data_IF_176132961077
#
_entry.id   IF_176132961077
#
_cell.length_a   1.000
_cell.length_b   1.000
_cell.length_c   1.000
_cell.angle_alpha   90.00
_cell.angle_beta   90.00
_cell.angle_gamma   90.00
#
_symmetry.space_group_name_H-M   'P 1'
#
loop_
_entity.id
_entity.type
_entity.pdbx_description
1 polymer ?
#
# COMPACT_ATOMS: atom_id res chain seq x y z
N UNK A 1 -2.59 -37.90 -1.94
CA UNK A 1 -3.38 -37.51 -2.47
C UNK A 1 -4.35 -36.33 -2.67
N UNK A 2 -4.38 -35.88 -3.70
CA UNK A 2 -5.11 -34.06 -3.57
C UNK A 2 -6.87 -34.48 -3.55
N UNK A 3 -7.28 -33.88 -2.67
CA UNK A 3 -8.14 -34.59 -2.73
C UNK A 3 -9.15 -33.78 -1.49
N UNK A 4 -8.82 -32.74 -1.29
CA UNK A 4 -9.62 -31.60 -0.33
C UNK A 4 -10.53 -30.32 -0.93
N UNK A 5 -11.23 -30.06 -0.27
CA UNK A 5 -12.44 -29.11 -0.57
C UNK A 5 -12.19 -27.68 -1.63
N UNK A 6 -10.99 -27.56 -1.24
CA UNK A 6 -10.22 -26.10 -1.74
C UNK A 6 -9.37 -26.70 -3.03
N UNK A 7 -9.65 -27.81 -3.58
CA UNK A 7 -8.93 -28.47 -4.98
C UNK A 7 -9.81 -27.01 -5.76
N UNK A 8 -8.53 -26.48 -6.40
CA UNK A 8 -9.05 -25.32 -7.90
C UNK A 8 -9.42 -23.80 -7.34
N UNK A 9 -9.35 -23.52 -5.97
CA UNK A 9 -9.98 -22.64 -5.44
C UNK A 9 -8.49 -21.65 -5.86
N UNK A 10 -8.41 -20.20 -6.19
CA UNK A 10 -7.63 -19.67 -6.54
C UNK A 10 -8.02 -18.14 -5.61
N UNK A 11 -7.43 -18.24 -4.54
CA UNK A 11 -7.53 -16.75 -3.69
C UNK A 11 -6.96 -14.99 -4.84
N UNK A 12 -8.11 -14.47 -5.11
CA UNK A 12 -7.92 -12.90 -5.66
C UNK A 12 -7.09 -12.64 -4.54
N UNK A 13 -6.23 -12.11 -4.68
CA UNK A 13 -5.63 -11.97 -3.64
C UNK A 13 -5.30 -10.17 -3.77
N UNK A 14 -5.23 -9.77 -5.18
CA UNK A 14 -5.31 -8.84 -5.61
C UNK A 14 -5.90 -7.51 -5.37
N UNK A 15 -7.34 -7.83 -5.28
CA UNK A 15 -8.40 -6.37 -4.62
C UNK A 15 -8.05 -6.48 -3.23
N UNK A 16 -7.78 -8.01 -2.54
CA UNK A 16 -7.56 -7.46 -0.85
C UNK A 16 -6.29 -6.54 -0.86
N UNK A 17 -5.24 -6.89 -1.57
CA UNK A 17 -3.80 -6.07 -1.42
C UNK A 17 -4.48 -4.84 -1.44
N UNK A 18 -4.77 -4.01 -3.13
CA UNK A 18 -5.03 -2.94 -3.42
C UNK A 18 -5.90 -2.19 -1.85
N UNK A 19 -6.97 -2.98 -1.22
CA UNK A 19 -7.62 -2.06 -0.30
C UNK A 19 -6.68 -2.10 1.01
N UNK A 20 -6.22 -3.18 1.13
CA UNK A 20 -4.91 -2.95 2.17
C UNK A 20 -3.94 -1.83 2.24
N UNK A 21 -3.76 -1.29 0.97
CA UNK A 21 -2.22 -0.63 0.99
C UNK A 21 -3.45 1.14 0.87
N UNK A 22 -4.56 0.56 0.55
CA UNK A 22 -5.37 2.26 0.48
C UNK A 22 -5.64 2.48 2.18
N UNK A 23 -5.90 1.29 2.85
CA UNK A 23 -6.28 1.26 4.26
C UNK A 23 -5.31 2.02 5.29
N UNK A 24 -4.25 1.67 4.73
CA UNK A 24 -2.89 1.81 5.17
C UNK A 24 -2.27 3.18 4.73
N UNK A 25 -2.78 3.96 4.25
CA UNK A 25 -2.51 5.63 3.50
C UNK A 25 -1.15 4.90 2.61
N UNK A 26 -1.29 3.82 1.76
CA UNK A 26 0.25 3.74 0.95
C UNK A 26 -0.90 3.87 -0.95
N UNK A 27 0.68 3.74 -1.44
CA UNK A 27 -0.14 4.02 -2.84
C UNK A 27 -0.04 2.52 -3.45
N UNK A 28 -1.16 2.00 -4.12
CA UNK A 28 -0.90 0.37 -4.30
C UNK A 28 0.32 0.39 -5.90
N UNK A 29 0.22 1.54 -6.46
CA UNK A 29 1.70 1.18 -7.87
C UNK A 29 2.99 1.41 -7.26
N UNK A 30 2.98 2.12 -6.88
CA UNK A 30 4.22 2.88 -6.10
C UNK A 30 4.46 2.02 -5.05
N UNK A 31 3.27 1.11 -4.26
CA UNK A 31 4.14 0.75 -2.94
C UNK A 31 4.28 1.67 -1.91
N UNK A 32 4.84 2.99 -1.94
CA UNK A 32 5.31 3.92 -0.89
C UNK A 32 4.05 4.47 -0.50
N UNK A 33 4.35 5.05 0.77
CA UNK A 33 2.97 5.60 1.68
C UNK A 33 3.30 7.13 0.89
N UNK A 34 1.73 7.35 1.31
CA UNK A 34 1.37 8.93 0.51
C UNK A 34 2.27 9.88 1.78
N UNK A 35 2.58 10.95 1.32
CA UNK A 35 3.14 11.88 2.05
C UNK A 35 2.83 12.68 2.74
N UNK A 36 1.15 12.66 3.15
CA UNK A 36 0.34 13.36 4.39
C UNK A 36 0.01 12.30 5.30
N UNK A 37 0.27 10.77 4.77
CA UNK A 37 0.57 9.60 5.92
C UNK A 37 1.49 9.74 6.51
N UNK A 38 2.49 9.77 6.15
CA UNK A 38 4.08 10.25 6.64
C UNK A 38 3.92 11.50 8.02
N UNK A 39 3.39 12.50 7.05
CA UNK A 39 2.97 14.08 8.17
C UNK A 39 2.23 13.61 8.99
N UNK A 40 1.06 13.11 9.17
CA UNK A 40 0.15 12.79 9.96
C UNK A 40 0.80 11.88 11.31
N UNK A 41 1.17 11.13 11.10
CA UNK A 41 2.31 10.02 12.07
C UNK A 41 3.39 10.77 12.20
N UNK A 42 3.45 11.93 12.38
CA UNK A 42 5.05 12.79 12.61
C UNK A 42 6.00 12.01 11.91
N UNK A 43 5.99 11.30 11.26
CA UNK A 43 7.39 10.52 10.40
C UNK A 43 7.78 11.93 9.42
N UNK A 44 7.61 13.40 9.50
CA UNK A 44 8.63 14.18 8.64
C UNK A 44 9.90 13.57 7.94
N UNK A 45 10.80 13.23 8.78
CA UNK A 45 11.96 12.73 8.81
C UNK A 45 12.23 11.58 7.89
N UNK A 46 11.08 10.45 8.24
CA UNK A 46 11.26 9.13 6.95
C UNK A 46 10.48 10.32 5.64
N UNK A 47 9.74 11.19 5.69
CA UNK A 47 9.31 11.69 4.33
C UNK A 47 10.34 11.96 3.91
N UNK A 48 11.18 13.00 4.74
CA UNK A 48 12.29 14.02 3.59
C UNK A 48 13.76 12.62 3.34
N UNK A 49 13.75 11.92 3.70
CA UNK A 49 14.63 10.61 3.38
C UNK A 49 14.42 10.02 2.35
N UNK A 50 12.91 9.67 1.85
CA UNK A 50 12.33 8.55 0.96
C UNK A 50 12.70 9.81 -0.40
N UNK A 51 12.47 10.90 0.06
CA UNK A 51 12.10 12.25 -1.28
C UNK A 51 13.63 12.02 -1.67
N UNK A 52 14.50 11.75 -0.98
CA UNK A 52 16.01 11.81 -1.83
C UNK A 52 16.47 10.96 -2.67
N UNK A 53 15.04 9.62 -3.05
CA UNK A 53 15.75 8.49 -4.19
C UNK A 53 14.30 8.15 -4.65
N UNK A 54 12.86 9.03 -4.33
CA UNK A 54 11.37 8.55 -4.57
C UNK A 54 10.93 10.10 -4.78
N UNK A 55 10.10 9.98 -5.56
CA UNK A 55 9.26 10.80 -5.92
C UNK A 55 8.20 10.45 -4.66
N UNK A 56 7.64 10.61 -3.63
CA UNK A 56 6.35 10.42 -3.04
C UNK A 56 4.91 10.53 -3.36
N UNK A 57 4.29 9.59 -3.38
CA UNK A 57 2.73 10.09 -4.29
C UNK A 57 2.02 10.75 -3.07
N UNK A 58 1.13 11.57 -3.60
CA UNK A 58 0.17 12.31 -2.50
C UNK A 58 -1.11 11.77 -2.70
N UNK A 59 -1.99 12.05 -1.57
CA UNK A 59 -3.56 11.93 -1.45
C UNK A 59 -4.43 12.90 -2.15
N UNK A 60 -4.75 12.74 -3.45
CA UNK A 60 -5.93 12.91 -4.09
C UNK A 60 -6.86 13.14 -3.25
N UNK A 61 -7.07 14.52 -2.65
CA UNK A 61 -7.91 15.34 -1.92
C UNK A 61 -9.42 15.68 -2.94
N UNK A 62 -10.31 14.27 -2.74
CA UNK A 62 -12.05 14.74 -3.59
C UNK A 62 -12.15 15.53 -2.97
#
# INVERSE_FOLDING_TARGET
MPTGPSKGQVCNLEPMLREYYMYRGWDYESGLPYEETLERLGLDYVANELKKKYVLPRLKHG
#
